data_IF_803513029263
#
_entry.id   IF_803513029263
#
_cell.length_a   1.000
_cell.length_b   1.000
_cell.length_c   1.000
_cell.angle_alpha   90.00
_cell.angle_beta   90.00
_cell.angle_gamma   90.00
#
_symmetry.space_group_name_H-M   'P 1'
#
loop_
_entity.id
_entity.type
_entity.pdbx_description
1 polymer ?
#
# COMPACT_ATOMS: atom_id res chain seq x y z
N UNK A 1 -9.68 -8.44 36.58
CA UNK A 1 -9.20 -7.74 36.92
C UNK A 1 -8.68 -8.13 38.27
N UNK A 2 -7.63 -7.46 38.55
CA UNK A 2 -6.59 -7.73 40.05
C UNK A 2 -7.27 -7.30 40.89
N UNK A 3 -7.33 -7.97 42.21
CA UNK A 3 -7.45 -7.69 43.21
C UNK A 3 -7.23 -5.96 43.84
N UNK A 4 -5.76 -5.49 43.34
CA UNK A 4 -5.35 -4.16 43.58
C UNK A 4 -6.19 -2.85 42.89
N UNK A 5 -6.55 -3.67 41.37
CA UNK A 5 -7.57 -2.64 40.90
C UNK A 5 -8.99 -2.20 41.27
N UNK A 6 -9.61 -3.51 42.33
CA UNK A 6 -10.60 -3.58 42.88
C UNK A 6 -10.35 -2.58 44.34
N UNK A 7 -9.42 -2.47 44.67
CA UNK A 7 -8.83 -2.05 46.07
C UNK A 7 -9.26 -0.25 45.69
N UNK A 8 -8.54 0.03 44.67
CA UNK A 8 -8.64 1.01 43.97
C UNK A 8 -9.79 1.53 43.68
N UNK A 9 -10.93 0.91 43.00
CA UNK A 9 -12.01 1.43 42.91
C UNK A 9 -12.65 1.59 44.30
N UNK A 10 -12.76 0.86 45.27
CA UNK A 10 -13.14 0.68 46.29
C UNK A 10 -12.91 2.29 46.82
N UNK A 11 -11.78 2.49 47.14
CA UNK A 11 -11.28 3.81 47.75
C UNK A 11 -11.11 5.09 47.20
N UNK A 12 -11.25 5.13 45.51
CA UNK A 12 -11.72 6.48 45.30
C UNK A 12 -13.55 6.61 45.41
N UNK A 13 -13.87 6.04 45.65
CA UNK A 13 -15.56 5.59 45.56
C UNK A 13 -16.06 5.74 46.91
N UNK A 14 -15.01 6.24 47.59
CA UNK A 14 -15.58 6.16 49.73
C UNK A 14 -16.11 7.70 49.10
N UNK A 15 -17.21 8.28 50.06
CA UNK A 15 -17.96 9.39 50.40
C UNK A 15 -18.51 9.62 51.26
N UNK A 16 -18.12 10.46 52.17
CA UNK A 16 -18.77 10.87 53.86
C UNK A 16 -19.99 11.13 53.24
N UNK A 17 -21.22 10.63 53.86
CA UNK A 17 -22.50 11.09 54.36
C UNK A 17 -23.01 10.99 55.42
N UNK A 18 -23.99 12.10 55.53
CA UNK A 18 -24.96 12.49 57.04
C UNK A 18 -26.10 12.06 57.09
N UNK A 19 -25.77 11.43 58.44
CA UNK A 19 -26.86 10.66 59.24
C UNK A 19 -27.59 11.78 59.20
N UNK A 20 -29.26 11.29 59.89
CA UNK A 20 -30.00 12.42 59.95
C UNK A 20 -29.93 13.36 61.19
N UNK A 21 -28.92 12.33 62.03
CA UNK A 21 -28.24 12.70 63.40
C UNK A 21 -27.04 13.57 63.37
N UNK A 22 -26.71 14.07 61.90
CA UNK A 22 -25.84 14.44 61.48
C UNK A 22 -24.40 14.02 61.97
N UNK A 23 -24.75 12.20 62.66
CA UNK A 23 -23.12 12.24 62.31
C UNK A 23 -22.77 11.37 60.83
N UNK A 24 -21.33 11.53 60.74
CA UNK A 24 -20.72 11.19 59.66
C UNK A 24 -20.62 9.38 59.28
N UNK A 25 -20.78 9.03 58.38
CA UNK A 25 -20.53 8.10 57.85
C UNK A 25 -19.83 7.91 56.28
N UNK A 26 -19.26 6.75 56.41
CA UNK A 26 -18.74 6.72 55.13
C UNK A 26 -19.11 5.51 54.51
N UNK A 27 -19.66 6.37 52.89
CA UNK A 27 -20.52 5.12 52.17
C UNK A 27 -19.81 4.61 51.15
N UNK A 28 -19.75 3.70 49.96
CA UNK A 28 -19.30 3.48 48.54
C UNK A 28 -20.41 4.08 47.61
N UNK A 29 -19.67 5.25 46.71
CA UNK A 29 -20.64 5.79 45.80
C UNK A 29 -19.94 4.75 44.31
N UNK A 30 -20.54 4.42 43.63
CA UNK A 30 -20.50 3.49 42.20
C UNK A 30 -20.08 4.84 41.55
N UNK A 31 -21.13 5.83 41.51
CA UNK A 31 -20.99 6.62 40.75
C UNK A 31 -19.97 7.78 40.90
N UNK A 32 -19.52 8.41 41.95
CA UNK A 32 -17.96 8.96 42.47
C UNK A 32 -16.92 8.19 41.99
N UNK A 33 -17.02 7.06 42.14
CA UNK A 33 -15.94 6.05 41.72
C UNK A 33 -15.44 6.01 40.14
N UNK A 34 -17.01 6.11 39.48
CA UNK A 34 -16.49 6.33 37.70
C UNK A 34 -16.27 7.69 37.36
N UNK A 35 -16.75 8.79 38.02
CA UNK A 35 -16.64 9.93 37.98
C UNK A 35 -15.42 10.08 37.73
N UNK A 36 -14.63 10.07 39.27
CA UNK A 36 -12.70 9.89 39.74
C UNK A 36 -12.34 9.25 38.44
N UNK A 37 -13.02 8.06 38.35
CA UNK A 37 -11.57 7.30 37.22
C UNK A 37 -11.88 8.04 35.63
N UNK A 38 -12.92 8.23 35.45
CA UNK A 38 -13.57 8.79 34.26
C UNK A 38 -12.28 10.59 33.95
N UNK A 39 -12.44 11.08 35.00
CA UNK A 39 -11.44 12.37 34.85
C UNK A 39 -10.37 12.00 35.02
N UNK A 40 -9.62 11.06 35.84
CA UNK A 40 -8.09 10.38 35.93
C UNK A 40 -7.65 10.02 34.31
N UNK A 41 -8.71 9.66 33.78
CA UNK A 41 -8.33 8.76 33.07
C UNK A 41 -8.40 10.30 31.35
N UNK A 42 -9.33 10.88 31.15
CA UNK A 42 -9.14 12.06 30.64
C UNK A 42 -8.17 13.06 30.76
N UNK A 43 -7.89 13.64 31.77
CA UNK A 43 -6.61 13.92 32.23
C UNK A 43 -4.98 13.60 31.66
N UNK A 44 -5.05 12.11 32.31
CA UNK A 44 -3.93 11.35 31.83
C UNK A 44 -3.81 11.50 30.25
N UNK A 45 -5.11 11.07 29.42
CA UNK A 45 -5.04 11.45 28.16
C UNK A 45 -4.70 12.80 27.19
N UNK A 46 -5.21 13.58 27.70
CA UNK A 46 -4.58 14.93 27.31
C UNK A 46 -3.21 15.12 27.67
N UNK A 47 -2.82 14.77 28.69
CA UNK A 47 -1.12 14.58 28.90
C UNK A 47 -0.47 13.94 28.02
N UNK A 48 -0.97 12.66 27.66
CA UNK A 48 -0.22 11.89 26.53
C UNK A 48 -0.58 12.65 25.48
N UNK A 49 -1.53 13.27 24.97
CA UNK A 49 -1.41 14.35 23.41
C UNK A 49 -0.76 15.27 23.68
N UNK A 50 -0.46 15.76 24.54
CA UNK A 50 0.33 17.38 24.56
C UNK A 50 1.50 16.73 24.40
N UNK A 51 2.07 15.75 24.93
CA UNK A 51 3.49 15.18 25.07
C UNK A 51 3.60 14.23 23.69
N UNK A 52 2.57 13.69 22.44
CA UNK A 52 3.03 13.32 21.54
C UNK A 52 2.56 14.62 20.57
N UNK A 53 2.24 15.50 20.96
CA UNK A 53 2.45 17.01 19.65
C UNK A 53 3.55 16.86 18.59
N UNK A 54 4.42 17.03 18.86
CA UNK A 54 5.99 16.99 18.43
C UNK A 54 5.91 15.94 17.19
N UNK A 55 5.88 14.40 17.38
CA UNK A 55 5.22 13.40 17.05
C UNK A 55 4.70 13.70 15.99
N UNK A 56 2.78 13.75 16.51
CA UNK A 56 1.83 14.13 15.68
C UNK A 56 1.72 14.82 14.52
N UNK A 57 2.70 16.40 14.57
CA UNK A 57 3.38 17.09 13.97
C UNK A 57 3.97 16.88 12.86
N UNK A 58 5.13 16.30 13.08
CA UNK A 58 5.99 15.71 12.39
C UNK A 58 5.31 14.50 11.04
N UNK A 59 4.52 13.43 11.95
CA UNK A 59 3.83 12.49 10.89
C UNK A 59 2.88 13.47 9.63
N UNK A 60 2.39 14.97 10.43
CA UNK A 60 1.35 15.28 9.48
C UNK A 60 2.22 15.48 8.41
N UNK A 61 3.29 16.45 8.77
CA UNK A 61 4.26 16.93 7.40
C UNK A 61 4.36 16.28 6.87
N UNK A 62 5.01 15.01 6.69
CA UNK A 62 5.01 13.75 6.17
C UNK A 62 4.10 13.39 5.74
N UNK A 63 2.78 13.53 6.03
CA UNK A 63 1.85 13.24 5.34
C UNK A 63 1.36 14.35 4.28
N UNK A 64 1.58 15.33 4.34
CA UNK A 64 1.18 16.51 3.57
C UNK A 64 2.42 17.02 2.37
N UNK A 65 3.31 16.14 2.42
CA UNK A 65 4.16 16.29 1.55
C UNK A 65 3.94 15.87 0.09
N UNK A 66 4.10 16.32 -0.81
CA UNK A 66 3.20 16.06 -2.29
C UNK A 66 4.30 14.71 -2.99
N UNK A 67 5.28 14.70 -2.27
CA UNK A 67 6.25 13.29 -3.13
C UNK A 67 5.81 11.99 -1.66
N UNK A 68 5.24 12.01 -0.92
CA UNK A 68 5.15 10.91 0.03
C UNK A 68 3.35 10.64 0.06
N UNK A 69 3.28 9.42 -0.85
CA UNK A 69 2.36 8.43 -0.98
C UNK A 69 1.97 7.58 0.12
N UNK A 70 2.60 7.39 1.00
CA UNK A 70 2.61 6.94 2.18
C UNK A 70 0.77 7.14 2.91
N UNK A 71 0.75 6.21 3.36
CA UNK A 71 -0.54 6.51 4.42
C UNK A 71 -0.20 6.66 5.56
N UNK A 72 -0.91 6.90 6.95
CA UNK A 72 -0.56 7.37 8.05
C UNK A 72 0.33 6.55 9.08
N UNK A 73 -0.45 5.06 8.60
CA UNK A 73 -0.06 3.74 9.47
C UNK A 73 1.28 3.53 8.68
N UNK A 74 1.49 4.00 7.57
CA UNK A 74 2.86 3.61 7.01
C UNK A 74 4.30 4.50 7.05
N UNK A 75 3.59 5.67 7.31
CA UNK A 75 4.45 6.88 7.93
C UNK A 75 4.96 6.67 9.20
N UNK A 76 4.08 6.53 10.51
CA UNK A 76 4.29 5.93 11.81
C UNK A 76 4.87 5.01 12.03
N UNK A 77 4.87 3.98 10.80
CA UNK A 77 5.74 2.72 11.03
C UNK A 77 7.06 2.72 10.52
N UNK A 78 7.18 4.04 9.61
CA UNK A 78 8.76 4.18 8.83
C UNK A 78 9.69 5.14 10.19
N UNK A 79 8.69 5.80 10.82
CA UNK A 79 9.87 6.53 11.87
C UNK A 79 10.16 5.60 12.98
N UNK A 80 8.76 4.74 13.49
CA UNK A 80 9.41 3.64 13.87
C UNK A 80 10.51 2.59 14.00
N UNK A 81 10.43 2.66 12.77
CA UNK A 81 11.60 1.03 12.34
C UNK A 81 12.59 1.60 11.68
N UNK A 82 12.47 2.88 10.97
CA UNK A 82 13.50 3.07 9.74
C UNK A 82 14.10 4.60 9.98
N UNK A 83 13.30 5.35 10.56
CA UNK A 83 13.91 7.14 11.13
C UNK A 83 13.79 7.07 12.58
N UNK A 84 14.64 5.96 13.02
CA UNK A 84 13.74 6.36 14.61
C UNK A 84 14.83 7.63 15.29
N UNK A 85 15.96 7.77 14.86
CA UNK A 85 16.82 9.08 15.09
C UNK A 85 16.08 10.55 14.96
N UNK A 86 15.45 10.55 14.01
CA UNK A 86 14.31 11.65 14.21
C UNK A 86 13.09 12.06 15.10
N UNK A 87 13.03 10.76 15.82
CA UNK A 87 11.81 10.94 16.76
C UNK A 87 12.49 10.48 17.71
N UNK A 88 13.42 10.84 18.08
CA UNK A 88 14.68 10.66 19.73
C UNK A 88 14.08 11.38 20.52
N UNK A 89 13.68 10.96 21.65
CA UNK A 89 13.16 12.09 22.69
C UNK A 89 11.74 12.17 22.60
N UNK A 90 11.09 11.72 21.57
CA UNK A 90 9.64 12.46 21.26
C UNK A 90 8.58 10.76 21.90
N UNK A 91 7.49 11.51 22.73
CA UNK A 91 6.12 10.85 22.77
C UNK A 91 5.39 9.84 21.58
N UNK A 92 6.23 9.13 21.12
CA UNK A 92 5.41 8.15 20.03
C UNK A 92 3.74 8.05 20.18
N UNK A 93 3.09 7.92 19.40
CA UNK A 93 1.81 7.03 19.09
C UNK A 93 1.25 6.02 18.66
N UNK A 94 0.51 5.35 18.68
CA UNK A 94 0.50 4.06 17.78
C UNK A 94 -1.05 4.34 16.33
N UNK A 95 -0.67 4.25 15.61
CA UNK A 95 -1.89 4.21 13.81
C UNK A 95 -3.45 4.45 14.99
N UNK A 96 -3.57 3.49 15.65
CA UNK A 96 -5.22 3.59 16.25
C UNK A 96 -5.03 4.56 16.95
N UNK A 97 -4.51 5.16 17.97
CA UNK A 97 -4.25 6.41 18.77
C UNK A 97 -4.76 7.81 17.40
N UNK A 98 -3.75 7.51 16.48
CA UNK A 98 -3.84 9.04 15.53
C UNK A 98 -5.20 9.00 15.02
N UNK A 99 -5.56 8.06 14.57
CA UNK A 99 -7.44 7.87 13.74
C UNK A 99 -8.23 8.50 14.88
N UNK A 100 -8.11 8.14 16.00
CA UNK A 100 -9.14 8.48 17.16
C UNK A 100 -8.98 9.89 17.55
N UNK A 101 -7.53 10.12 17.44
CA UNK A 101 -7.75 11.79 17.62
C UNK A 101 -8.05 12.66 16.64
N UNK A 102 -8.57 12.04 15.76
CA UNK A 102 -8.34 12.53 14.13
C UNK A 102 -10.13 12.47 14.25
N UNK A 103 -11.00 11.64 14.56
CA UNK A 103 -12.07 11.09 14.42
C UNK A 103 -12.67 12.07 15.94
N UNK A 104 -12.03 12.20 16.28
CA UNK A 104 -12.60 13.23 17.64
C UNK A 104 -12.52 14.42 17.44
N UNK A 105 -11.59 15.25 16.97
CA UNK A 105 -11.07 16.47 15.96
C UNK A 105 -10.46 16.78 17.56
N UNK A 106 -9.28 16.13 17.80
CA UNK A 106 -8.45 16.57 18.99
C UNK A 106 -6.96 17.00 18.35
N UNK A 107 -6.57 16.95 17.10
CA UNK A 107 -5.78 17.36 16.59
C UNK A 107 -5.87 18.99 15.53
N UNK A 108 -5.20 20.00 16.07
CA UNK A 108 -5.18 20.92 15.74
C UNK A 108 -4.59 21.27 13.78
N UNK A 109 -5.83 21.89 13.68
CA UNK A 109 -5.47 22.05 11.67
C UNK A 109 -5.39 21.23 11.27
N UNK A 110 -5.13 20.10 11.48
CA UNK A 110 -5.81 18.50 10.94
C UNK A 110 -7.36 17.66 11.09
N UNK A 111 -8.08 17.47 9.77
CA UNK A 111 -9.20 16.93 9.57
C UNK A 111 -9.06 15.84 9.21
N UNK A 112 -10.61 15.19 9.10
CA UNK A 112 -10.96 13.86 8.60
C UNK A 112 -10.70 13.84 7.15
N UNK A 113 -11.49 15.33 6.51
CA UNK A 113 -11.70 15.48 4.86
C UNK A 113 -9.84 15.41 4.05
N UNK A 114 -9.14 15.61 4.89
CA UNK A 114 -7.78 15.59 4.37
C UNK A 114 -7.21 14.14 4.30
N UNK A 115 -7.80 12.87 4.73
CA UNK A 115 -8.19 11.77 4.46
C UNK A 115 -8.73 10.84 3.41
N UNK A 116 -7.67 10.17 2.60
CA UNK A 116 -8.12 9.02 1.74
C UNK A 116 -9.55 8.52 1.66
N UNK A 117 -10.91 9.24 1.21
CA UNK A 117 -11.76 8.21 1.53
C UNK A 117 -11.58 6.72 1.46
N UNK A 118 -12.15 6.41 1.95
CA UNK A 118 -12.82 4.26 2.27
C UNK A 118 -13.73 4.37 1.09
N UNK A 119 -13.72 4.13 -0.44
CA UNK A 119 -14.37 3.78 -1.55
C UNK A 119 -15.58 2.65 -0.73
N UNK A 120 -16.52 2.99 -0.85
CA UNK A 120 -17.09 1.89 -0.57
C UNK A 120 -17.40 0.76 -1.32
N UNK A 121 -17.07 -0.98 -0.80
CA UNK A 121 -17.04 -1.56 -1.79
C UNK A 121 -18.12 -2.03 -2.44
N UNK A 122 -18.25 -1.51 -3.83
CA UNK A 122 -19.52 -1.82 -4.61
C UNK A 122 -19.72 -3.86 -4.47
N UNK A 123 -20.82 -4.23 -4.53
CA UNK A 123 -21.21 -5.64 -4.14
C UNK A 123 -20.60 -6.30 -5.64
N UNK A 124 -19.92 -7.17 -5.53
CA UNK A 124 -19.52 -8.15 -6.44
C UNK A 124 -20.60 -8.40 -7.32
N UNK A 125 -20.68 -7.89 -8.58
CA UNK A 125 -21.44 -8.41 -9.61
C UNK A 125 -20.95 -9.70 -9.54
N UNK A 126 -22.19 -10.62 -9.78
CA UNK A 126 -21.92 -11.96 -10.47
C UNK A 126 -20.98 -11.95 -11.52
N UNK A 127 -20.17 -13.44 -11.56
CA UNK A 127 -18.91 -13.38 -12.41
C UNK A 127 -19.85 -13.89 -13.26
N UNK A 128 -18.99 -13.37 -14.72
CA UNK A 128 -19.93 -14.06 -15.92
C UNK A 128 -19.09 -14.64 -16.53
N UNK A 129 -18.83 -15.93 -16.59
CA UNK A 129 -18.01 -16.95 -16.63
C UNK A 129 -17.76 -16.39 -18.39
N UNK A 130 -16.40 -15.88 -18.82
CA UNK A 130 -16.39 -15.86 -20.13
C UNK A 130 -15.66 -17.28 -20.37
N UNK A 131 -16.19 -17.57 -21.86
CA UNK A 131 -16.08 -18.57 -22.68
C UNK A 131 -14.75 -18.18 -23.85
N UNK A 132 -14.12 -17.34 -23.70
CA UNK A 132 -12.99 -16.68 -24.43
C UNK A 132 -12.05 -17.99 -24.44
N UNK A 133 -11.40 -18.82 -24.85
CA UNK A 133 -10.04 -19.24 -24.65
C UNK A 133 -9.02 -18.67 -24.24
N UNK A 134 -8.06 -18.72 -23.71
CA UNK A 134 -6.82 -17.98 -23.50
C UNK A 134 -6.02 -18.26 -24.45
N UNK A 135 -5.42 -16.77 -25.38
CA UNK A 135 -4.11 -16.71 -26.58
C UNK A 135 -3.37 -17.66 -26.14
N UNK A 136 -2.87 -18.06 -25.41
CA UNK A 136 -1.16 -18.89 -25.40
C UNK A 136 -1.52 -19.99 -23.76
N UNK A 137 -0.80 -19.85 -22.94
CA UNK A 137 -0.75 -21.46 -22.00
C UNK A 137 -1.31 -20.80 -20.97
N UNK A 138 -2.97 -21.31 -20.47
CA UNK A 138 -3.64 -21.29 -19.56
C UNK A 138 -2.92 -21.08 -18.10
N UNK A 139 -3.67 -20.10 -17.06
CA UNK A 139 -3.01 -19.84 -15.50
C UNK A 139 -2.88 -21.07 -14.62
N UNK A 140 -3.84 -21.78 -15.15
CA UNK A 140 -3.75 -23.34 -14.71
C UNK A 140 -2.62 -24.29 -15.03
N UNK A 141 -1.88 -23.99 -15.53
CA UNK A 141 -0.49 -25.02 -15.92
C UNK A 141 1.02 -23.86 -15.15
N UNK A 142 0.05 -22.85 -14.95
CA UNK A 142 1.43 -22.21 -13.92
C UNK A 142 1.51 -23.22 -12.86
N UNK A 143 2.79 -22.79 -12.14
CA UNK A 143 3.28 -23.50 -10.95
C UNK A 143 2.74 -23.28 -9.86
N UNK A 144 2.68 -23.63 -8.48
CA UNK A 144 1.86 -22.64 -7.36
C UNK A 144 3.38 -21.93 -6.66
N UNK A 145 4.39 -21.94 -7.48
CA UNK A 145 5.57 -20.82 -6.48
C UNK A 145 4.64 -19.29 -7.01
N UNK A 146 4.00 -19.00 -7.66
CA UNK A 146 4.24 -18.18 -8.08
C UNK A 146 2.38 -17.47 -7.47
N UNK A 147 1.96 -18.39 -6.82
CA UNK A 147 0.96 -18.19 -6.21
C UNK A 147 0.75 -18.01 -4.84
N UNK A 148 1.97 -18.71 -3.56
CA UNK A 148 2.89 -18.52 -3.06
C UNK A 148 3.58 -17.43 -2.42
N UNK A 149 3.72 -16.42 -3.42
CA UNK A 149 4.52 -15.52 -3.88
C UNK A 149 5.44 -15.68 -3.13
N UNK A 150 6.52 -16.71 -2.77
CA UNK A 150 7.67 -16.95 -1.75
C UNK A 150 8.86 -16.81 -2.99
N UNK A 151 8.36 -17.36 -4.65
CA UNK A 151 9.46 -16.88 -5.38
C UNK A 151 9.67 -15.84 -6.22
N UNK A 152 11.42 -15.36 -6.27
CA UNK A 152 11.01 -14.00 -6.90
C UNK A 152 11.02 -14.40 -8.57
N UNK A 153 10.71 -13.34 -9.74
CA UNK A 153 11.24 -13.68 -10.92
C UNK A 153 9.51 -13.87 -11.94
N UNK A 154 8.51 -13.80 -10.56
CA UNK A 154 6.83 -13.76 -11.79
C UNK A 154 6.52 -12.87 -11.24
N UNK A 155 6.24 -12.50 -12.78
CA UNK A 155 5.61 -11.12 -13.06
C UNK A 155 3.83 -10.98 -13.45
N UNK A 156 3.22 -9.70 -13.43
CA UNK A 156 2.02 -9.66 -13.96
C UNK A 156 2.01 -8.70 -14.90
N UNK A 157 1.75 -9.03 -16.29
CA UNK A 157 1.63 -7.44 -16.71
C UNK A 157 0.22 -6.76 -17.45
N UNK A 158 -0.01 -5.45 -17.15
CA UNK A 158 -1.40 -4.86 -17.83
C UNK A 158 -0.70 -3.87 -18.68
N UNK A 159 -1.74 -3.17 -19.12
CA UNK A 159 -2.01 -1.70 -19.75
C UNK A 159 -2.60 -0.87 -19.12
N UNK A 160 -1.94 0.41 -18.85
CA UNK A 160 -2.96 2.14 -18.32
C UNK A 160 -3.18 2.71 -19.66
N UNK A 161 -4.44 2.11 -19.97
CA UNK A 161 -4.54 3.28 -21.28
C UNK A 161 -5.22 4.92 -20.96
N UNK A 162 -4.69 5.31 -21.81
CA UNK A 162 -5.34 7.36 -21.72
C UNK A 162 -7.07 6.85 -21.57
N UNK A 163 -7.33 8.28 -22.00
CA UNK A 163 -8.67 9.09 -22.20
C UNK A 163 -8.96 7.94 -23.56
N UNK A 164 -10.39 7.47 -23.67
CA UNK A 164 -10.92 6.74 -25.28
C UNK A 164 -11.81 8.20 -25.64
N UNK A 165 -11.98 9.28 -25.20
CA UNK A 165 -12.57 10.31 -25.52
C UNK A 165 -11.35 11.31 -26.67
N UNK A 166 -9.91 10.75 -26.45
CA UNK A 166 -8.80 11.48 -26.72
C UNK A 166 -8.35 10.86 -27.67
N UNK A 167 -7.99 10.88 -28.80
CA UNK A 167 -7.35 10.05 -30.28
C UNK A 167 -6.15 9.70 -29.85
N UNK A 168 -5.82 8.61 -29.90
CA UNK A 168 -4.09 8.50 -29.77
C UNK A 168 -3.36 8.85 -28.23
N UNK A 169 -4.42 8.50 -27.21
CA UNK A 169 -4.34 9.27 -26.09
C UNK A 169 -3.02 8.31 -25.19
N UNK A 170 -2.29 7.59 -25.67
CA UNK A 170 -1.33 6.68 -25.79
C UNK A 170 -1.60 5.56 -24.29
N UNK A 171 -0.64 5.07 -23.85
CA UNK A 171 -0.82 3.67 -23.12
C UNK A 171 0.65 3.98 -22.10
N UNK A 172 0.03 3.15 -21.18
CA UNK A 172 1.56 2.49 -20.11
C UNK A 172 1.77 0.83 -20.11
N UNK A 173 2.60 0.17 -20.47
CA UNK A 173 3.05 -0.57 -19.82
C UNK A 173 2.84 -1.39 -18.56
N UNK A 174 2.57 -1.58 -17.65
CA UNK A 174 3.22 -2.08 -16.46
C UNK A 174 3.11 -3.77 -15.93
N UNK A 175 4.11 -3.73 -15.49
CA UNK A 175 4.67 -5.34 -14.80
C UNK A 175 5.36 -5.09 -13.67
N UNK A 176 4.48 -5.78 -12.74
CA UNK A 176 4.13 -5.49 -11.12
C UNK A 176 5.12 -7.27 -11.20
N UNK A 177 6.32 -7.49 -10.22
CA UNK A 177 6.69 -8.83 -9.66
C UNK A 177 5.97 -9.03 -8.35
N UNK A 178 5.87 -10.12 -8.48
CA UNK A 178 4.29 -10.68 -7.39
C UNK A 178 5.15 -10.95 -6.20
N UNK A 179 6.61 -11.09 -5.70
CA UNK A 179 6.94 -11.13 -4.33
C UNK A 179 7.32 -9.69 -3.69
N UNK A 180 7.74 -9.26 -4.35
CA UNK A 180 8.62 -7.44 -3.95
C UNK A 180 7.92 -6.34 -4.51
N UNK A 181 6.70 -6.77 -4.96
CA UNK A 181 5.78 -5.99 -5.77
C UNK A 181 6.40 -4.86 -6.36
N UNK A 182 7.90 -4.79 -6.59
CA UNK A 182 8.49 -3.68 -7.96
C UNK A 182 7.83 -3.69 -8.94
N UNK A 183 7.87 -2.63 -9.52
CA UNK A 183 7.02 -2.18 -10.68
C UNK A 183 7.71 -1.50 -11.35
N UNK A 184 7.89 -2.13 -13.14
CA UNK A 184 8.08 -1.34 -14.08
C UNK A 184 7.29 -0.76 -14.99
N UNK A 185 7.41 0.25 -14.99
CA UNK A 185 6.62 1.23 -15.92
C UNK A 185 7.09 1.62 -17.51
N UNK A 186 6.40 1.89 -18.62
CA UNK A 186 7.25 1.75 -19.95
C UNK A 186 5.81 2.44 -20.48
N UNK A 187 6.56 3.65 -21.22
CA UNK A 187 5.26 4.47 -21.77
C UNK A 187 5.19 4.31 -23.43
N UNK A 188 4.16 4.03 -23.76
CA UNK A 188 3.87 3.44 -24.87
C UNK A 188 2.98 4.42 -26.03
N UNK A 189 3.27 4.77 -27.14
CA UNK A 189 2.83 6.04 -27.86
C UNK A 189 1.24 5.53 -28.65
N UNK A 190 0.65 4.11 -28.20
CA UNK A 190 -0.43 3.26 -28.10
C UNK A 190 -0.59 1.69 -27.49
N UNK A 191 -2.09 1.57 -27.89
CA UNK A 191 -1.82 -0.20 -27.48
C UNK A 191 -1.96 -0.93 -28.11
N UNK A 192 -1.12 -0.96 -29.33
CA UNK A 192 -0.89 -2.03 -30.41
C UNK A 192 0.36 -3.44 -30.03
N UNK A 193 0.13 -4.74 -30.04
CA UNK A 193 0.99 -5.33 -29.57
C UNK A 193 2.39 -5.41 -30.02
N UNK A 194 2.77 -4.44 -30.94
CA UNK A 194 4.09 -4.83 -31.81
C UNK A 194 5.12 -3.33 -31.19
N UNK A 195 3.91 -2.15 -30.56
CA UNK A 195 4.70 -1.26 -29.47
C UNK A 195 4.91 -1.99 -27.92
N UNK A 196 3.84 -3.02 -27.87
CA UNK A 196 4.27 -3.71 -26.16
C UNK A 196 6.05 -4.32 -26.42
N UNK A 197 5.14 -5.11 -27.31
CA UNK A 197 6.38 -5.77 -27.68
C UNK A 197 8.03 -4.80 -27.35
N UNK A 198 7.77 -3.86 -28.58
CA UNK A 198 9.19 -3.13 -28.19
C UNK A 198 9.23 -2.24 -26.95
N UNK A 199 8.67 -2.19 -25.81
CA UNK A 199 8.37 -1.78 -24.86
C UNK A 199 9.30 -2.32 -24.15
N UNK A 200 8.83 -4.01 -24.37
CA UNK A 200 9.73 -5.11 -23.27
C UNK A 200 10.55 -5.08 -23.93
N UNK A 201 11.54 -4.81 -24.72
CA UNK A 201 12.99 -4.54 -25.71
C UNK A 201 13.75 -3.29 -24.90
N UNK A 202 12.76 -2.72 -24.54
CA UNK A 202 13.48 -1.30 -24.04
C UNK A 202 13.99 -1.43 -22.31
N UNK A 203 13.48 -2.73 -21.22
CA UNK A 203 13.56 -2.80 -20.06
C UNK A 203 15.04 -2.41 -19.66
N UNK A 204 15.89 -3.53 -20.12
CA UNK A 204 17.11 -3.38 -19.81
C UNK A 204 17.63 -1.96 -20.17
N UNK A 205 17.42 -1.10 -20.69
CA UNK A 205 18.13 0.44 -21.13
C UNK A 205 17.09 1.15 -20.63
N UNK A 206 15.83 0.70 -19.61
CA UNK A 206 15.52 1.89 -19.08
C UNK A 206 15.47 1.92 -17.56
N UNK A 207 16.07 0.30 -17.31
CA UNK A 207 15.90 0.07 -15.56
C UNK A 207 17.66 -0.13 -15.95
N UNK A 208 18.47 0.13 -15.85
CA UNK A 208 19.91 0.44 -15.49
C UNK A 208 21.07 -1.21 -15.20
N UNK A 209 19.58 -0.90 -13.38
CA UNK A 209 20.08 -2.24 -12.40
C UNK A 209 19.80 -3.57 -13.33
N UNK A 210 19.19 -3.48 -13.99
CA UNK A 210 18.89 -5.18 -14.60
C UNK A 210 19.79 -5.24 -15.81
N UNK A 211 21.24 -4.45 -15.85
CA UNK A 211 21.86 -5.03 -17.04
C UNK A 211 22.82 -6.24 -16.98
N UNK A 212 23.17 -5.98 -15.68
CA UNK A 212 24.32 -7.50 -15.20
C UNK A 212 23.65 -8.49 -15.11
N UNK A 213 22.10 -8.66 -15.14
CA UNK A 213 21.39 -9.91 -14.74
C UNK A 213 21.18 -10.67 -16.04
N UNK A 214 21.08 -12.33 -16.38
CA UNK A 214 20.48 -12.66 -17.31
C UNK A 214 18.94 -12.67 -17.29
N UNK A 215 18.19 -12.28 -17.93
CA UNK A 215 17.02 -11.43 -17.96
C UNK A 215 15.85 -12.65 -17.67
N UNK A 216 16.27 -14.41 -17.72
CA UNK A 216 15.55 -15.17 -17.42
C UNK A 216 15.69 -15.18 -15.79
N UNK A 217 16.36 -14.95 -15.49
CA UNK A 217 16.94 -15.06 -13.86
C UNK A 217 15.47 -13.63 -13.33
N UNK A 218 15.39 -13.11 -13.70
CA UNK A 218 14.40 -11.78 -13.86
C UNK A 218 13.59 -11.74 -13.73
N UNK A 219 12.68 -12.75 -14.99
CA UNK A 219 11.45 -12.88 -15.36
C UNK A 219 11.55 -14.38 -15.90
N UNK A 220 10.99 -15.34 -15.04
CA UNK A 220 10.93 -16.48 -14.64
C UNK A 220 9.46 -16.69 -15.37
N UNK A 221 8.07 -16.08 -15.05
CA UNK A 221 7.35 -16.04 -15.71
C UNK A 221 6.52 -14.80 -15.71
N UNK A 222 5.36 -14.45 -16.95
CA UNK A 222 4.39 -13.21 -16.83
C UNK A 222 3.35 -13.66 -17.10
N UNK A 223 2.35 -13.05 -15.99
CA UNK A 223 0.84 -13.48 -16.12
C UNK A 223 -0.16 -12.08 -17.07
N UNK A 224 -0.09 -12.80 -17.63
CA UNK A 224 -0.95 -11.45 -18.46
C UNK A 224 -2.67 -11.47 -18.87
N UNK A 225 -3.63 -10.61 -18.88
CA UNK A 225 -5.18 -11.01 -19.40
C UNK A 225 -5.19 -11.31 -21.16
N UNK A 226 -6.47 -10.98 -21.16
CA UNK A 226 -6.71 -11.95 -22.68
C UNK A 226 -6.73 -10.85 -23.97
N UNK A 227 -6.16 -9.20 -23.49
CA UNK A 227 -5.97 -8.48 -24.04
C UNK A 227 -5.29 -8.47 -25.35
N UNK A 228 -6.28 -7.62 -26.38
CA UNK A 228 -5.29 -8.23 -27.94
C UNK A 228 -3.80 -6.94 -27.79
N UNK A 229 -3.33 -6.39 -26.60
CA UNK A 229 -2.08 -6.11 -26.68
C UNK A 229 -1.08 -6.84 -26.84
N UNK A 230 -1.60 -8.26 -25.90
CA UNK A 230 0.00 -9.10 -25.66
C UNK A 230 -0.47 -10.44 -26.99
N UNK A 231 -1.43 -9.93 -28.26
CA UNK A 231 -1.45 -11.28 -28.82
C UNK A 231 -0.38 -11.45 -29.20
N UNK A 232 1.25 -10.71 -30.03
CA UNK A 232 2.11 -11.26 -29.49
C UNK A 232 3.14 -11.44 -28.55
N UNK A 233 2.44 -12.33 -27.75
CA UNK A 233 3.37 -13.01 -26.48
C UNK A 233 4.54 -13.86 -26.66
N UNK A 234 4.23 -14.54 -27.72
CA UNK A 234 5.68 -15.66 -28.44
C UNK A 234 6.85 -14.67 -28.38
N UNK A 235 6.49 -13.41 -28.72
CA UNK A 235 7.97 -12.37 -29.02
C UNK A 235 8.43 -11.86 -27.97
N UNK A 236 7.97 -11.85 -26.95
CA UNK A 236 7.83 -11.42 -25.34
C UNK A 236 8.87 -12.61 -24.84
N UNK A 237 8.08 -14.12 -24.73
CA UNK A 237 8.77 -15.28 -24.15
C UNK A 237 9.60 -15.15 -24.99
N UNK A 238 10.22 -15.58 -26.22
CA UNK A 238 11.49 -15.31 -27.30
C UNK A 238 12.27 -14.38 -26.49
N UNK A 239 11.99 -13.25 -26.32
CA UNK A 239 12.83 -11.97 -25.83
C UNK A 239 13.45 -12.23 -24.68
N UNK A 240 12.86 -12.33 -23.67
CA UNK A 240 12.71 -12.60 -22.19
C UNK A 240 13.56 -14.04 -22.13
N UNK A 241 13.09 -15.18 -22.51
CA UNK A 241 13.48 -16.33 -22.62
C UNK A 241 12.56 -16.71 -20.72
N UNK A 242 11.03 -16.14 -21.12
CA UNK A 242 9.75 -16.80 -19.73
C UNK A 242 9.20 -17.24 -20.22
N UNK A 243 8.36 -18.11 -19.59
CA UNK A 243 7.38 -18.09 -19.44
C UNK A 243 6.06 -17.43 -19.59
N UNK A 244 4.41 -17.62 -20.87
CA UNK A 244 3.97 -16.00 -20.56
C UNK A 244 2.78 -17.00 -20.50
N UNK A 245 2.27 -16.72 -19.13
CA UNK A 245 0.58 -17.42 -18.89
C UNK A 245 -0.24 -16.36 -18.76
N UNK A 246 -1.51 -16.78 -19.17
CA UNK A 246 -2.98 -15.86 -19.82
C UNK A 246 -4.03 -16.08 -18.28
N UNK A 247 -4.20 -15.23 -17.38
CA UNK A 247 -5.27 -15.34 -16.72
C UNK A 247 -6.75 -15.54 -17.21
N UNK A 248 -7.57 -16.05 -16.62
CA UNK A 248 -8.83 -16.49 -17.01
C UNK A 248 -9.60 -15.36 -17.52
N UNK A 249 -10.71 -15.31 -18.59
CA UNK A 249 -11.86 -14.15 -18.65
C UNK A 249 -12.31 -13.69 -17.97
N UNK A 250 -12.20 -12.35 -17.29
CA UNK A 250 -13.34 -11.52 -16.50
C UNK A 250 -12.48 -12.18 -14.93
N UNK A 251 -11.50 -12.73 -14.16
CA UNK A 251 -10.44 -13.04 -12.89
C UNK A 251 -10.01 -12.35 -12.92
N UNK A 252 -10.15 -11.05 -12.38
CA UNK A 252 -9.19 -9.79 -12.25
C UNK A 252 -8.82 -9.80 -10.95
N UNK A 253 -8.82 -11.53 -9.89
CA UNK A 253 -8.46 -11.42 -8.75
C UNK A 253 -7.18 -12.04 -9.14
N UNK A 254 -6.82 -13.16 -10.33
CA UNK A 254 -5.43 -13.47 -10.31
C UNK A 254 -4.13 -13.00 -10.75
N UNK A 255 -5.09 -11.59 -10.90
CA UNK A 255 -3.85 -10.32 -11.23
C UNK A 255 -3.97 -9.45 -10.39
N UNK A 256 -4.26 -9.43 -8.83
CA UNK A 256 -4.86 -8.66 -7.73
C UNK A 256 -2.94 -7.68 -7.15
N UNK A 257 -2.11 -8.61 -7.54
CA UNK A 257 -1.32 -7.41 -7.42
C UNK A 257 -0.79 -6.04 -8.22
N UNK A 258 -1.31 -6.48 -9.96
CA UNK A 258 -1.06 -5.57 -11.22
C UNK A 258 -2.17 -4.43 -10.93
N UNK A 259 -3.14 -4.92 -10.36
CA UNK A 259 -4.56 -4.30 -10.52
C UNK A 259 -4.06 -3.13 -8.77
N UNK A 260 -3.30 -3.48 -7.91
CA UNK A 260 -3.04 -2.71 -7.05
C UNK A 260 -1.98 -1.74 -7.46
N UNK A 261 -0.72 -1.52 -8.21
CA UNK A 261 0.07 -1.03 -8.64
C UNK A 261 -0.56 -0.32 -9.87
N UNK A 262 -1.51 -0.73 -10.48
CA UNK A 262 -2.23 0.22 -11.47
C UNK A 262 -3.02 1.02 -10.53
N UNK A 263 -3.97 1.07 -9.36
CA UNK A 263 -4.52 2.26 -8.32
C UNK A 263 -4.18 3.37 -8.18
N UNK A 264 -2.28 2.55 -7.48
CA UNK A 264 -1.07 3.66 -7.28
C UNK A 264 -0.77 4.39 -8.57
N UNK A 265 -0.58 3.84 -9.52
CA UNK A 265 -0.31 4.80 -10.87
C UNK A 265 -1.21 6.26 -11.29
N UNK A 266 -2.77 5.39 -11.27
CA UNK A 266 -3.99 6.13 -11.50
C UNK A 266 -3.86 7.64 -10.77
N UNK A 267 -3.01 7.95 -9.38
CA UNK A 267 -2.68 8.71 -9.06
C UNK A 267 -2.30 9.92 -9.89
N UNK A 268 -1.42 9.35 -10.48
CA UNK A 268 -0.40 10.40 -11.41
C UNK A 268 -1.22 10.68 -12.36
N UNK A 269 -1.87 9.44 -13.19
CA UNK A 269 -2.27 9.09 -14.30
C UNK A 269 -3.96 8.54 -14.40
N UNK A 270 -4.71 9.90 -14.32
CA UNK A 270 -6.04 9.90 -14.47
C UNK A 270 -6.70 9.51 -15.55
N UNK A 271 -7.72 8.32 -15.67
CA UNK A 271 -8.38 7.76 -16.42
C UNK A 271 -8.90 8.94 -17.35
N UNK A 272 -8.72 9.80 -17.58
CA UNK A 272 -9.16 11.44 -18.48
C UNK A 272 -8.25 11.70 -18.79
N UNK A 273 -6.77 11.60 -18.91
CA UNK A 273 -5.79 11.91 -19.51
C UNK A 273 -5.15 11.49 -20.51
N UNK A 274 -4.29 12.48 -21.35
CA UNK A 274 -3.60 11.96 -22.38
C UNK A 274 -2.21 11.64 -22.17
N UNK A 275 -2.04 10.14 -22.07
CA UNK A 275 -0.79 10.09 -21.25
C UNK A 275 0.28 10.15 -22.23
N UNK A 276 0.39 10.37 -23.36
CA UNK A 276 1.14 10.68 -24.47
C UNK A 276 1.54 12.37 -24.08
N UNK A 277 1.04 13.57 -23.43
CA UNK A 277 1.34 14.70 -22.74
C UNK A 277 2.59 14.52 -22.00
N UNK A 278 2.53 13.70 -21.09
CA UNK A 278 3.29 13.08 -20.22
C UNK A 278 4.79 12.56 -20.35
N UNK A 279 6.08 13.31 -19.73
CA UNK A 279 6.83 12.82 -20.48
C UNK A 279 7.70 12.04 -19.83
N UNK A 280 8.82 11.17 -20.62
CA UNK A 280 9.01 9.74 -19.79
C UNK A 280 9.13 9.89 -18.53
N UNK A 281 10.54 11.12 -18.37
CA UNK A 281 10.76 11.52 -16.62
C UNK A 281 9.84 11.23 -15.78
N UNK A 282 8.83 12.35 -16.12
CA UNK A 282 7.70 12.12 -15.22
C UNK A 282 6.94 10.62 -15.16
N UNK A 283 7.12 9.74 -15.79
CA UNK A 283 6.08 8.61 -15.06
C UNK A 283 7.24 7.75 -14.27
N UNK A 284 8.72 8.07 -14.85
CA UNK A 284 9.75 7.15 -13.95
C UNK A 284 9.68 8.24 -12.54
N UNK A 285 9.58 8.99 -12.66
CA UNK A 285 9.39 9.83 -10.97
C UNK A 285 7.97 9.03 -10.13
N UNK A 286 7.40 8.85 -10.85
CA UNK A 286 5.88 8.47 -10.50
C UNK A 286 5.86 7.05 -9.94
N UNK A 287 6.71 6.40 -11.05
CA UNK A 287 6.92 4.80 -10.99
C UNK A 287 8.41 4.56 -9.23
N UNK A 288 8.89 5.38 -9.58
CA UNK A 288 9.79 5.68 -8.64
C UNK A 288 9.60 5.74 -7.16
N UNK A 289 8.43 6.73 -6.81
CA UNK A 289 7.62 7.06 -5.55
C UNK A 289 6.41 6.00 -5.40
N UNK A 290 6.25 5.48 -6.47
CA UNK A 290 5.36 3.78 -6.57
C UNK A 290 6.23 2.73 -5.86
N UNK A 291 7.32 2.50 -6.07
CA UNK A 291 8.54 1.65 -5.69
C UNK A 291 9.13 1.95 -4.00
N UNK A 292 9.03 3.12 -3.89
CA UNK A 292 10.36 3.68 -2.47
C UNK A 292 8.55 3.66 -1.63
N UNK A 293 7.44 3.56 -2.04
CA UNK A 293 6.69 3.73 -1.23
C UNK A 293 6.46 2.33 -0.03
N UNK A 294 6.00 2.58 1.28
CA UNK A 294 6.18 1.35 2.31
C UNK A 294 5.16 0.47 2.32
N UNK A 295 5.16 -0.22 2.37
CA UNK A 295 3.38 -1.17 2.55
C UNK A 295 3.67 -2.03 3.66
N UNK A 296 2.79 -2.21 4.10
CA UNK A 296 2.48 -2.79 5.54
C UNK A 296 2.90 -4.87 5.25
N UNK A 297 1.88 -5.15 3.74
CA UNK A 297 2.05 -6.34 3.75
C UNK A 297 3.24 -7.23 3.23
N UNK A 298 4.49 -5.93 3.11
CA UNK A 298 6.22 -6.24 2.95
C UNK A 298 6.76 -5.87 3.92
N UNK A 299 6.20 -5.70 5.13
CA UNK A 299 7.06 -5.82 6.26
C UNK A 299 7.15 -4.50 7.14
N UNK A 300 6.33 -3.52 6.30
CA UNK A 300 6.56 -1.86 6.24
C UNK A 300 8.21 -1.58 5.57
N UNK A 301 8.47 -2.69 4.49
CA UNK A 301 9.92 -2.32 4.04
C UNK A 301 9.06 -1.83 2.20
N UNK A 302 9.55 -1.18 1.66
CA UNK A 302 9.71 -0.83 0.19
C UNK A 302 9.75 -1.42 -0.70
N UNK A 303 9.00 -1.56 -1.60
CA UNK A 303 9.00 -2.72 -2.93
C UNK A 303 10.65 -2.94 -3.44
N UNK A 304 11.44 -1.09 -3.39
CA UNK A 304 12.46 -1.47 -4.31
C UNK A 304 13.64 -1.90 -3.03
N UNK A 305 13.30 -1.86 -2.13
CA UNK A 305 14.14 -2.36 -0.80
C UNK A 305 14.35 -3.91 -0.89
N UNK A 306 12.76 -4.51 -0.95
CA UNK A 306 13.04 -5.85 -1.21
C UNK A 306 13.78 -6.46 -2.59
N UNK A 307 13.28 -5.66 -3.91
CA UNK A 307 13.45 -5.93 -4.91
C UNK A 307 15.12 -6.21 -5.04
N UNK A 308 16.08 -4.63 -4.40
CA UNK A 308 17.76 -4.93 -4.66
C UNK A 308 18.03 -6.39 -3.26
N UNK A 309 17.04 -6.79 -2.28
CA UNK A 309 17.79 -7.92 -2.05
C UNK A 309 17.65 -8.64 -2.63
N UNK A 310 16.42 -9.25 -3.12
CA UNK A 310 16.60 -10.40 -4.32
C UNK A 310 17.37 -10.71 -5.55
N UNK A 311 17.94 -9.18 -6.51
CA UNK A 311 18.81 -9.65 -6.96
C UNK A 311 20.31 -9.76 -6.75
N UNK A 312 20.36 -9.04 -5.07
CA UNK A 312 22.01 -9.40 -4.32
C UNK A 312 21.84 -10.99 -4.22
N UNK A 313 20.35 -11.17 -4.15
CA UNK A 313 20.72 -13.04 -3.72
C UNK A 313 21.73 -13.70 -5.03
N UNK A 314 20.54 -13.34 -6.31
CA UNK A 314 21.11 -13.46 -8.08
C UNK A 314 22.67 -13.81 -7.98
N UNK A 315 22.99 -12.10 -7.45
CA UNK A 315 24.40 -11.88 -7.55
C UNK A 315 25.36 -13.22 -6.90
N UNK A 316 24.70 -13.19 -5.59
CA UNK A 316 25.45 -14.17 -4.60
C UNK A 316 25.76 -15.56 -5.33
N UNK A 317 24.50 -16.19 -5.86
CA UNK A 317 24.46 -17.51 -6.84
C UNK A 317 25.08 -17.65 -7.79
N UNK A 318 26.18 -16.87 -8.51
CA UNK A 318 26.61 -17.05 -9.58
C UNK A 318 27.96 -17.05 -8.93
#
# INVERSE_FOLDING_TARGET
TTLSNIYEIIKTGLVEVYNYDLTKRIEFSSQVAWDKRTKKSVESNASKRESAKPFIELVIKEFRNPYNINSIDEIIHDFKLNRQSEIEGMTTICTTTFYSYVDKNKIDGFSKDELPVKSKRKSKNEEKEGKTPPKGISIENRPFSPDDRTEFGHWEGDTIVGSSKIENSGAVLTLVERKTRFQITIKCRDRKALTIVKAIKKIKQKYPELKDFQINQIFKSITFDNGVEFSKWEDIQKYLKTICYFAHPYSSYERGTNENGNKLLRKFLPKSCNINSYTENYLMQANELINTKIRKILGYKSSLELFNIELAKLTQAM
#
